data_IF_211890451570
#
_entry.id   IF_211890451570
#
_cell.length_a   1.000
_cell.length_b   1.000
_cell.length_c   1.000
_cell.angle_alpha   90.00
_cell.angle_beta   90.00
_cell.angle_gamma   90.00
#
_symmetry.space_group_name_H-M   'P 1'
#
loop_
_entity.id
_entity.type
_entity.pdbx_description
1 polymer ?
#
# COMPACT_ATOMS: atom_id res chain seq x y z
N UNK A 1 -3.43 11.24 -7.19
CA UNK A 1 -3.22 10.14 -7.58
C UNK A 1 -4.06 9.33 -6.76
N UNK A 2 -4.45 8.20 -7.12
CA UNK A 2 -5.28 7.19 -6.37
C UNK A 2 -4.79 6.01 -6.34
N UNK A 3 -4.67 5.33 -5.29
CA UNK A 3 -4.55 3.99 -5.25
C UNK A 3 -5.15 2.78 -4.17
N UNK A 4 -5.08 2.06 -4.43
CA UNK A 4 -5.78 0.63 -3.66
C UNK A 4 -5.04 -0.31 -3.27
N UNK A 5 -4.71 -1.01 -2.75
CA UNK A 5 -3.96 -2.41 -2.59
C UNK A 5 -4.84 -2.99 -1.34
N UNK A 6 -4.21 -4.41 -1.83
CA UNK A 6 -4.87 -5.68 -0.88
C UNK A 6 -3.58 -5.99 -0.26
N UNK A 7 -4.12 -6.14 1.14
CA UNK A 7 -3.10 -6.81 2.22
C UNK A 7 -3.78 -8.33 2.86
N UNK A 8 -2.82 -8.82 3.10
CA UNK A 8 -3.44 -10.22 3.86
C UNK A 8 -2.83 -9.91 5.34
N UNK A 9 -3.98 -10.13 6.11
CA UNK A 9 -3.81 -9.99 7.18
C UNK A 9 -4.53 -10.97 8.14
N UNK A 10 -4.08 -11.80 8.35
CA UNK A 10 -4.63 -13.13 9.14
C UNK A 10 -4.94 -12.76 10.68
N UNK A 11 -6.04 -13.65 11.16
CA UNK A 11 -6.44 -12.84 12.27
C UNK A 11 -5.92 -13.63 13.95
N UNK A 12 -4.53 -14.50 13.08
CA UNK A 12 -3.81 -14.81 14.67
C UNK A 12 -2.67 -14.05 14.59
N UNK A 13 -2.41 -13.40 13.46
CA UNK A 13 -1.31 -12.13 13.60
C UNK A 13 -1.86 -11.08 13.85
N UNK A 14 -3.08 -10.58 13.69
CA UNK A 14 -3.75 -9.24 14.15
C UNK A 14 -3.12 -9.26 15.81
N UNK A 15 -3.36 -10.35 16.56
CA UNK A 15 -2.55 -10.66 17.89
C UNK A 15 -0.89 -10.59 18.21
N UNK A 16 0.02 -10.58 16.80
CA UNK A 16 1.19 -10.27 17.46
C UNK A 16 1.76 -9.03 17.48
N UNK A 17 2.04 -8.85 18.47
CA UNK A 17 2.68 -7.10 18.48
C UNK A 17 4.32 -7.07 17.95
N UNK A 18 4.73 -6.23 17.05
CA UNK A 18 4.16 -4.57 16.50
C UNK A 18 3.05 -5.47 15.39
N UNK A 19 1.43 -4.83 15.22
CA UNK A 19 1.20 -5.51 14.07
C UNK A 19 1.50 -4.90 12.97
N UNK A 20 1.57 -5.52 11.99
CA UNK A 20 2.25 -5.62 10.73
C UNK A 20 1.60 -6.24 9.41
N UNK A 21 1.57 -5.54 7.92
CA UNK A 21 0.99 -6.22 7.26
C UNK A 21 2.17 -5.77 5.78
N UNK A 22 1.65 -6.55 5.13
CA UNK A 22 2.46 -6.92 3.60
C UNK A 22 1.49 -6.55 2.55
N UNK A 23 2.32 -5.69 1.41
CA UNK A 23 1.12 -5.70 0.42
C UNK A 23 0.92 -6.77 -0.59
N UNK A 24 0.03 -7.65 -0.36
CA UNK A 24 -0.27 -8.17 -2.03
C UNK A 24 0.02 -8.18 -3.39
N UNK A 25 -1.31 -7.12 -3.37
CA UNK A 25 -1.50 -6.41 -4.61
C UNK A 25 -1.78 -4.64 -4.50
N UNK A 26 -1.22 -3.79 -5.27
CA UNK A 26 -1.51 -2.70 -5.52
C UNK A 26 -2.00 -1.93 -7.12
N UNK A 27 -2.96 -0.75 -6.75
CA UNK A 27 -3.58 -0.63 -8.18
C UNK A 27 -3.35 0.72 -8.58
N UNK A 28 -3.09 1.42 -9.12
CA UNK A 28 -3.25 2.83 -9.34
C UNK A 28 -3.93 3.15 -10.09
N UNK A 29 -4.91 4.42 -9.55
CA UNK A 29 -6.43 4.53 -10.57
C UNK A 29 -6.50 5.68 -11.61
N UNK A 30 -5.74 5.44 -12.64
CA UNK A 30 -5.78 7.02 -13.22
C UNK A 30 -6.95 6.69 -14.56
N UNK A 31 -7.81 7.44 -15.27
CA UNK A 31 -8.09 7.69 -16.05
C UNK A 31 -9.40 6.59 -16.33
N UNK A 32 -10.05 6.00 -15.18
CA UNK A 32 -11.03 5.00 -14.71
C UNK A 32 -11.16 3.84 -14.81
N UNK A 33 -9.54 3.02 -15.43
CA UNK A 33 -8.55 1.45 -15.38
C UNK A 33 -7.74 1.23 -14.18
N UNK A 34 -8.00 0.63 -13.02
CA UNK A 34 -7.18 -0.18 -12.74
C UNK A 34 -6.15 -0.18 -12.79
N UNK A 35 -4.85 0.34 -12.86
CA UNK A 35 -3.31 -0.77 -13.09
C UNK A 35 -2.53 -1.27 -12.34
N UNK A 36 -2.46 -2.11 -12.15
CA UNK A 36 -1.40 -2.99 -11.59
C UNK A 36 -0.34 -2.40 -11.32
N UNK A 37 -0.03 -1.79 -10.01
CA UNK A 37 1.82 -1.41 -9.83
C UNK A 37 2.32 -2.64 -8.67
N UNK A 38 1.98 -3.26 -8.38
CA UNK A 38 2.31 -4.24 -7.17
C UNK A 38 4.26 -4.32 -7.52
N UNK A 39 4.66 -4.29 -9.00
CA UNK A 39 5.78 -4.75 -8.99
C UNK A 39 6.97 -3.11 -8.63
N UNK A 40 5.92 -2.30 -8.29
CA UNK A 40 7.02 -0.91 -8.14
C UNK A 40 6.99 -0.96 -6.44
N UNK A 41 6.35 -1.62 -5.29
CA UNK A 41 6.91 -2.08 -4.49
C UNK A 41 7.43 -2.83 -3.93
N UNK A 42 7.80 -3.58 -2.68
CA UNK A 42 8.80 -4.34 -1.93
C UNK A 42 7.27 -5.38 -1.00
N UNK A 43 7.10 -6.02 -2.05
CA UNK A 43 5.83 -6.88 -1.02
C UNK A 43 6.07 -7.97 0.05
N UNK A 44 7.51 -7.76 0.03
CA UNK A 44 8.12 -8.44 1.45
C UNK A 44 8.18 -7.87 2.12
N UNK A 45 8.40 -6.48 2.25
CA UNK A 45 8.21 -5.23 3.13
C UNK A 45 7.08 -5.34 4.13
N UNK A 46 7.55 -5.72 5.72
CA UNK A 46 6.53 -5.37 6.39
C UNK A 46 5.69 -3.59 7.19
N UNK A 47 4.95 -3.65 6.67
CA UNK A 47 4.43 -2.23 6.86
C UNK A 47 4.19 -1.89 8.18
N UNK A 48 4.12 -0.78 9.36
CA UNK A 48 3.47 -0.96 10.39
C UNK A 48 2.11 0.39 10.87
N UNK A 49 2.50 0.59 9.42
CA UNK A 49 0.84 1.65 9.38
C UNK A 49 1.16 1.58 7.65
N UNK A 50 -0.84 2.52 7.35
CA UNK A 50 -1.11 2.43 6.09
C UNK A 50 -0.26 4.19 5.55
N UNK A 51 0.02 4.57 6.49
CA UNK A 51 0.74 5.94 6.59
C UNK A 51 2.32 6.06 6.08
N UNK A 52 2.68 4.56 6.39
CA UNK A 52 3.93 4.30 5.76
C UNK A 52 3.79 3.49 5.26
N UNK A 53 3.26 3.59 4.19
CA UNK A 53 3.04 2.64 2.95
C UNK A 53 2.69 4.04 1.54
N UNK A 54 1.82 5.30 2.15
CA UNK A 54 1.55 6.20 2.12
C UNK A 54 2.87 7.42 1.59
N UNK A 55 4.28 7.20 2.51
CA UNK A 55 5.19 7.72 2.23
C UNK A 55 5.91 6.90 1.50
N UNK A 56 6.13 5.87 1.20
CA UNK A 56 6.88 4.78 0.31
C UNK A 56 6.21 5.47 -0.77
N UNK A 57 4.89 5.20 -1.49
CA UNK A 57 4.78 5.42 -2.85
C UNK A 57 4.94 7.00 -3.12
N UNK A 58 4.58 7.71 -1.95
CA UNK A 58 4.88 9.20 -2.67
C UNK A 58 6.97 9.53 -2.94
N UNK A 59 7.73 8.63 -1.88
CA UNK A 59 8.89 8.26 -2.69
C UNK A 59 9.01 7.69 -3.94
N UNK A 60 8.65 6.23 -4.37
CA UNK A 60 8.59 5.79 -5.38
C UNK A 60 8.22 6.41 -6.44
N UNK A 61 6.95 7.35 -6.42
CA UNK A 61 6.72 7.93 -7.46
C UNK A 61 7.35 9.44 -7.80
N UNK A 62 7.67 9.40 -6.42
CA UNK A 62 8.84 11.27 -6.46
C UNK A 62 7.63 12.41 -6.51
N UNK A 63 6.71 12.31 -5.98
CA UNK A 63 5.63 12.72 -5.66
C UNK A 63 5.13 13.21 -3.88
N UNK A 64 4.19 14.45 -3.87
CA UNK A 64 4.40 15.03 -2.44
C UNK A 64 3.21 13.79 -2.17
N UNK A 65 3.25 13.46 -0.54
CA UNK A 65 2.37 12.58 -0.03
C UNK A 65 1.14 13.49 -0.09
N UNK A 66 0.32 14.46 -0.32
CA UNK A 66 -0.42 14.88 0.06
C UNK A 66 -1.02 15.00 -1.36
N UNK A 67 0.14 14.44 -2.11
CA UNK A 67 -0.88 14.59 -3.86
C UNK A 67 -1.31 13.05 -3.96
N UNK A 68 -1.12 12.39 -3.11
CA UNK A 68 -1.46 10.69 -3.05
C UNK A 68 -2.26 10.70 -2.15
N UNK A 69 -3.91 9.49 -2.87
CA UNK A 69 -4.62 9.04 -1.97
C UNK A 69 -4.65 7.74 -1.89
N UNK A 70 -5.04 7.03 -0.80
CA UNK A 70 -4.46 5.06 -0.99
C UNK A 70 -5.47 5.04 0.16
N UNK A 71 -6.12 3.72 -0.42
CA UNK A 71 -7.41 2.69 0.28
C UNK A 71 -7.11 1.36 0.38
N UNK A 72 -7.67 0.83 1.51
CA UNK A 72 -7.31 -0.85 1.73
C UNK A 72 -8.37 -1.30 1.07
N UNK A 73 -8.75 -2.46 0.10
CA UNK A 73 -9.56 -3.01 -0.55
C UNK A 73 -10.14 -4.18 0.68
#
# INVERSE_FOLDING_TARGET
MNFTFSSETRPDQARVEPATFQVQQIWQHAGGTPRDVSHLIDRTYRYHSVRELHWHLADRFARPVRSLAISRV
#
